data_IF_860429230324
#
_entry.id   IF_860429230324
#
_cell.length_a   1.000
_cell.length_b   1.000
_cell.length_c   1.000
_cell.angle_alpha   90.00
_cell.angle_beta   90.00
_cell.angle_gamma   90.00
#
_symmetry.space_group_name_H-M   'P 1'
#
loop_
_entity.id
_entity.type
_entity.pdbx_description
1 polymer ?
#
# COMPACT_ATOMS: atom_id res chain seq x y z
N UNK A 1 19.90 -4.07 2.80
CA UNK A 1 19.06 -3.93 3.27
C UNK A 1 20.00 -3.26 4.49
N UNK A 2 18.84 -2.14 5.30
CA UNK A 2 19.22 -1.59 6.68
C UNK A 2 18.48 -2.79 7.79
N UNK A 3 18.77 -3.75 8.82
CA UNK A 3 18.17 -4.69 9.20
C UNK A 3 17.77 -4.18 10.64
N UNK A 4 18.06 -2.83 10.59
CA UNK A 4 17.70 -2.00 12.39
C UNK A 4 17.59 -0.61 11.77
N UNK A 5 16.67 -0.51 10.82
CA UNK A 5 16.11 0.60 10.41
C UNK A 5 14.77 0.96 10.14
N UNK A 6 14.04 1.83 11.21
CA UNK A 6 12.28 1.70 10.75
C UNK A 6 11.97 1.82 9.27
N UNK A 7 11.03 1.35 9.04
CA UNK A 7 10.59 0.98 7.55
C UNK A 7 9.01 2.31 7.89
N UNK A 8 8.68 2.66 6.66
CA UNK A 8 7.36 3.05 6.32
C UNK A 8 6.46 2.30 6.42
N UNK A 9 6.32 0.82 6.44
CA UNK A 9 5.48 0.10 6.44
C UNK A 9 5.47 -0.50 8.21
N UNK A 10 6.37 -0.43 8.77
CA UNK A 10 6.33 -0.87 10.33
C UNK A 10 6.15 0.63 10.83
N UNK A 11 6.45 1.47 10.57
CA UNK A 11 5.75 2.66 11.24
C UNK A 11 4.53 3.25 10.74
N UNK A 12 3.89 2.75 9.73
CA UNK A 12 2.78 3.11 9.23
C UNK A 12 1.62 1.85 10.32
N UNK A 13 2.21 0.99 10.38
CA UNK A 13 1.14 -0.10 10.97
C UNK A 13 1.47 -0.06 12.19
N UNK A 14 2.50 0.68 12.58
CA UNK A 14 2.53 0.66 14.15
C UNK A 14 1.59 2.14 14.65
N UNK A 15 0.96 2.76 13.88
CA UNK A 15 -0.27 3.93 14.04
C UNK A 15 -1.01 3.49 14.05
N UNK A 16 -1.52 2.97 12.74
CA UNK A 16 -3.34 2.19 12.33
C UNK A 16 -3.33 0.96 14.31
N UNK A 17 -2.48 0.13 14.27
CA UNK A 17 -2.46 -0.56 15.60
C UNK A 17 -2.84 0.50 16.69
N UNK A 18 -2.07 1.43 17.13
CA UNK A 18 -2.22 2.46 18.04
C UNK A 18 -3.38 2.54 17.83
N UNK A 19 -4.22 3.81 16.68
CA UNK A 19 -5.45 4.18 16.76
C UNK A 19 -6.55 3.11 16.72
N UNK A 20 -6.43 2.22 16.31
CA UNK A 20 -7.34 1.06 16.57
C UNK A 20 -7.42 0.84 18.05
N UNK A 21 -6.14 0.81 18.79
CA UNK A 21 -6.44 0.37 20.21
C UNK A 21 -7.00 1.45 21.47
N UNK A 22 -6.57 3.06 20.80
CA UNK A 22 -7.27 4.48 20.90
C UNK A 22 -8.66 4.17 20.83
N UNK A 23 -9.26 3.79 19.59
CA UNK A 23 -10.87 3.92 19.59
C UNK A 23 -11.22 2.77 20.51
N UNK A 24 -10.58 0.91 20.64
CA UNK A 24 -11.56 0.59 21.23
C UNK A 24 -11.27 0.63 22.77
N UNK A 25 -10.47 1.11 22.99
CA UNK A 25 -9.95 1.23 24.80
C UNK A 25 -10.90 2.63 25.20
N UNK A 26 -10.46 3.37 24.42
CA UNK A 26 -10.84 4.99 25.25
C UNK A 26 -9.87 5.56 26.44
N UNK A 27 -8.63 4.82 26.23
CA UNK A 27 -7.80 5.26 27.98
C UNK A 27 -6.96 6.39 27.43
N UNK A 28 -6.81 7.39 28.34
CA UNK A 28 -5.88 8.56 27.91
C UNK A 28 -4.36 8.03 27.60
N UNK A 29 -3.71 7.24 27.72
CA UNK A 29 -3.01 6.98 27.17
C UNK A 29 -2.71 6.50 25.77
N UNK A 30 -3.82 5.40 25.74
CA UNK A 30 -3.47 4.74 24.50
C UNK A 30 -3.87 5.81 23.33
N UNK A 31 -4.50 6.85 23.57
CA UNK A 31 -5.04 8.49 22.94
C UNK A 31 -3.93 9.50 22.76
N UNK A 32 -3.13 9.36 24.02
CA UNK A 32 -1.90 10.20 23.28
C UNK A 32 -0.77 9.44 22.96
N UNK A 33 -0.56 8.29 23.26
CA UNK A 33 0.23 7.64 22.36
C UNK A 33 0.04 7.07 21.10
N UNK A 34 -1.26 7.47 20.20
CA UNK A 34 -1.39 7.69 19.03
C UNK A 34 -1.07 8.86 18.56
N UNK A 35 -1.77 9.85 19.22
CA UNK A 35 -1.32 11.29 18.92
C UNK A 35 -0.04 11.99 18.68
N UNK A 36 0.99 11.32 19.79
CA UNK A 36 2.66 11.58 19.72
C UNK A 36 3.02 10.44 18.51
N UNK A 37 2.43 9.50 18.29
CA UNK A 37 3.24 8.43 17.07
C UNK A 37 3.10 9.37 15.92
N UNK A 38 2.12 9.65 15.62
CA UNK A 38 1.17 9.95 14.88
C UNK A 38 2.40 11.81 14.17
N UNK A 39 2.32 12.46 15.59
CA UNK A 39 3.22 13.60 15.03
C UNK A 39 4.52 12.97 14.73
N UNK A 40 5.62 11.81 15.72
CA UNK A 40 6.82 11.58 15.34
C UNK A 40 6.96 11.22 13.79
N UNK A 41 6.22 10.83 13.03
CA UNK A 41 6.11 9.88 12.28
C UNK A 41 5.37 11.11 11.09
N UNK A 42 4.64 11.87 11.55
CA UNK A 42 5.18 13.30 10.27
C UNK A 42 6.21 14.07 10.33
N UNK A 43 6.72 14.52 11.72
CA UNK A 43 8.14 14.92 11.23
C UNK A 43 9.12 14.01 11.06
N UNK A 44 9.40 12.92 10.67
CA UNK A 44 9.95 12.01 10.60
C UNK A 44 9.87 11.56 8.62
N UNK A 45 9.13 10.34 8.97
CA UNK A 45 8.87 10.20 7.29
C UNK A 45 8.13 11.42 6.79
N UNK A 46 6.96 11.95 7.17
CA UNK A 46 6.76 12.98 6.19
C UNK A 46 7.25 14.07 5.55
N UNK A 47 8.26 14.33 6.94
CA UNK A 47 9.21 15.64 6.45
C UNK A 47 10.18 15.08 5.35
N UNK A 48 10.56 13.35 5.16
CA UNK A 48 11.31 12.74 4.39
C UNK A 48 10.75 12.44 3.55
N UNK A 49 9.49 13.09 2.88
CA UNK A 49 8.41 12.77 2.06
C UNK A 49 8.20 11.64 1.44
N UNK A 50 7.51 11.05 2.84
CA UNK A 50 7.25 9.77 2.45
C UNK A 50 7.95 8.06 2.08
N UNK A 51 9.04 8.22 1.83
CA UNK A 51 10.19 7.36 1.71
C UNK A 51 9.56 5.82 2.62
N UNK A 52 10.41 4.87 1.94
CA UNK A 52 10.54 3.53 2.72
C UNK A 52 11.38 3.88 3.86
N UNK A 53 12.30 4.68 3.83
CA UNK A 53 12.96 4.87 5.25
C UNK A 53 13.05 6.74 5.41
N UNK A 54 13.14 6.85 6.93
CA UNK A 54 13.26 8.30 7.25
C UNK A 54 14.16 9.28 5.84
N UNK A 55 15.07 8.87 5.57
CA UNK A 55 16.04 9.36 5.16
C UNK A 55 16.74 8.93 3.67
N UNK A 56 15.55 8.06 3.44
CA UNK A 56 15.85 7.69 1.54
C UNK A 56 15.20 6.34 1.57
N UNK A 57 15.57 5.57 0.29
CA UNK A 57 15.10 4.77 -0.08
C UNK A 57 13.96 4.64 -1.10
N UNK A 58 13.67 5.83 -1.57
CA UNK A 58 12.64 6.31 -2.46
C UNK A 58 11.06 5.84 -2.18
N UNK A 59 9.85 6.29 -3.57
CA UNK A 59 8.89 5.53 -3.28
C UNK A 59 8.55 4.12 -2.31
N UNK A 60 7.82 4.05 -1.99
CA UNK A 60 7.42 2.61 -1.62
C UNK A 60 5.94 2.19 -1.36
N UNK A 61 5.96 1.29 -2.16
CA UNK A 61 4.21 0.64 -1.55
C UNK A 61 3.74 1.04 -0.47
N UNK A 62 4.44 0.92 0.50
CA UNK A 62 3.83 0.84 2.05
C UNK A 62 3.04 2.14 2.40
N UNK A 63 3.02 3.01 1.22
CA UNK A 63 2.42 4.32 1.56
C UNK A 63 1.05 4.15 1.23
N UNK A 64 0.49 3.25 0.58
CA UNK A 64 -0.69 3.15 0.35
C UNK A 64 -1.00 2.39 1.56
N UNK A 65 -0.59 2.17 2.45
CA UNK A 65 -0.92 1.50 4.01
C UNK A 65 -1.68 2.18 4.35
N UNK A 66 -1.41 3.20 4.07
CA UNK A 66 -2.41 4.76 5.22
C UNK A 66 -4.25 4.21 4.86
N UNK A 67 -3.95 5.02 3.88
CA UNK A 67 -5.55 4.75 3.30
C UNK A 67 -6.12 3.34 3.80
N UNK A 68 -5.52 2.32 3.20
CA UNK A 68 -5.92 0.87 3.68
C UNK A 68 -5.81 0.56 4.88
N UNK A 69 -5.36 1.36 6.03
CA UNK A 69 -5.60 0.55 6.97
C UNK A 69 -6.76 1.80 7.69
N UNK A 70 -7.58 3.18 7.52
CA UNK A 70 -8.10 4.04 7.56
C UNK A 70 -7.14 5.13 8.44
N UNK A 71 -6.31 5.45 8.35
CA UNK A 71 -5.35 6.92 8.37
C UNK A 71 -5.81 7.28 7.51
N UNK A 72 -7.01 7.94 7.59
CA UNK A 72 -7.19 9.27 5.95
C UNK A 72 -6.40 10.34 6.57
N UNK A 73 -6.41 10.86 5.80
CA UNK A 73 -6.16 12.42 5.75
C UNK A 73 -4.38 12.73 5.84
N UNK A 74 -3.71 11.30 6.40
CA UNK A 74 -2.14 11.73 6.81
C UNK A 74 -1.59 11.52 5.62
N UNK A 75 -1.89 10.70 4.48
CA UNK A 75 -1.46 10.86 2.89
C UNK A 75 -2.24 11.94 2.04
N UNK A 76 -1.97 12.90 1.14
CA UNK A 76 -2.67 13.34 -0.12
C UNK A 76 -2.60 12.14 -0.68
N UNK A 77 -4.31 12.09 -1.35
CA UNK A 77 -4.91 10.79 -2.37
C UNK A 77 -4.18 11.04 -3.55
N UNK A 78 -3.68 12.53 -4.02
CA UNK A 78 -3.19 12.59 -5.20
C UNK A 78 -1.90 12.12 -4.76
N UNK A 79 -0.87 11.80 -3.95
CA UNK A 79 0.38 10.75 -3.85
C UNK A 79 0.19 9.75 -4.09
N UNK A 80 -0.76 8.79 -3.95
CA UNK A 80 -1.31 7.34 -4.58
C UNK A 80 -1.27 7.55 -5.93
N UNK A 81 -1.96 8.26 -6.45
CA UNK A 81 -2.06 8.41 -8.11
C UNK A 81 -0.32 8.95 -8.66
N UNK A 82 0.46 9.06 -7.94
CA UNK A 82 2.14 9.90 -8.23
C UNK A 82 2.99 8.21 -7.88
N UNK A 83 2.15 7.85 -6.91
CA UNK A 83 3.31 6.66 -6.53
C UNK A 83 2.63 5.56 -7.66
N UNK A 84 1.55 5.29 -8.11
CA UNK A 84 1.72 4.27 -9.53
C UNK A 84 2.52 4.73 -10.47
N UNK A 85 2.77 6.21 -10.61
CA UNK A 85 3.87 6.58 -11.69
C UNK A 85 4.84 6.20 -11.57
N UNK A 86 5.37 6.13 -10.58
CA UNK A 86 7.02 6.34 -9.75
C UNK A 86 7.42 4.80 -9.81
N UNK A 87 6.31 3.88 -9.22
CA UNK A 87 6.26 2.33 -9.26
C UNK A 87 6.34 1.59 -10.58
N UNK A 88 5.67 2.13 -11.46
CA UNK A 88 5.20 1.79 -12.84
C UNK A 88 5.98 0.44 -12.96
N UNK A 89 5.20 -0.76 -13.41
CA UNK A 89 6.03 -1.56 -14.32
C UNK A 89 5.66 -1.75 -15.72
N UNK A 90 6.19 -2.55 -16.87
CA UNK A 90 5.72 -2.42 -18.64
C UNK A 90 4.49 -3.51 -18.23
N UNK A 91 4.09 -4.22 -17.53
CA UNK A 91 2.88 -5.11 -17.52
C UNK A 91 1.84 -4.51 -17.05
N UNK A 92 1.76 -2.82 -16.63
CA UNK A 92 0.99 -2.32 -15.66
C UNK A 92 0.50 -2.10 -14.27
N UNK A 93 1.08 -2.91 -13.90
CA UNK A 93 1.41 -2.95 -12.29
C UNK A 93 2.43 -2.37 -11.46
N UNK A 94 2.64 -2.50 -10.12
CA UNK A 94 3.97 -1.74 -9.78
C UNK A 94 4.87 -2.89 -8.90
N UNK A 95 6.30 -2.02 -9.19
CA UNK A 95 7.12 -2.39 -7.83
C UNK A 95 6.80 -2.32 -6.30
N UNK A 96 6.93 -3.13 -5.46
CA UNK A 96 7.30 -2.85 -4.14
C UNK A 96 7.95 -1.66 -3.90
N UNK A 97 8.99 -0.98 -4.38
CA UNK A 97 9.32 0.22 -4.16
C UNK A 97 10.40 0.94 -5.35
N UNK A 98 10.96 2.20 -4.84
CA UNK A 98 11.94 2.68 -6.37
C UNK A 98 13.22 1.92 -6.51
N UNK A 99 13.87 1.63 -4.85
CA UNK A 99 14.97 0.69 -5.05
C UNK A 99 15.03 -0.63 -4.99
N UNK A 100 13.85 -1.28 -5.66
CA UNK A 100 13.47 -2.64 -5.97
C UNK A 100 14.05 -3.20 -7.51
N UNK A 101 14.80 -4.01 -7.83
CA UNK A 101 14.92 -4.41 -9.15
C UNK A 101 14.61 -4.38 -10.40
N UNK A 102 14.99 -3.66 -11.64
CA UNK A 102 14.11 -3.42 -12.60
C UNK A 102 14.00 -4.06 -13.43
N UNK A 103 13.41 -5.37 -13.17
CA UNK A 103 12.91 -6.58 -13.65
C UNK A 103 12.23 -6.65 -14.54
N UNK A 104 11.46 -5.50 -15.15
CA UNK A 104 9.50 -5.27 -15.56
C UNK A 104 8.52 -5.86 -14.44
N UNK A 105 8.74 -6.73 -13.62
CA UNK A 105 7.75 -7.57 -13.12
C UNK A 105 7.01 -6.76 -11.67
N UNK A 106 5.77 -7.12 -12.22
CA UNK A 106 4.70 -6.62 -11.32
C UNK A 106 4.57 -7.07 -9.95
N UNK A 107 4.32 -7.03 -8.82
CA UNK A 107 4.12 -7.32 -7.56
C UNK A 107 2.39 -7.10 -7.48
N UNK A 108 1.71 -8.24 -7.63
CA UNK A 108 0.28 -7.85 -7.08
C UNK A 108 0.37 -7.83 -5.85
N UNK A 109 0.48 -7.79 -4.66
CA UNK A 109 0.29 -7.57 -3.00
C UNK A 109 0.41 -6.03 -3.14
N UNK A 110 1.66 -5.47 -3.87
CA UNK A 110 2.07 -4.37 -4.02
C UNK A 110 0.73 -3.36 -4.69
N UNK A 111 0.62 -4.19 -5.55
CA UNK A 111 -0.43 -3.01 -7.10
C UNK A 111 -2.08 -3.50 -5.98
N UNK A 112 -2.11 -4.52 -5.54
CA UNK A 112 -3.65 -4.58 -4.74
C UNK A 112 -3.72 -3.41 -3.51
N UNK A 113 -2.72 -3.78 -2.73
CA UNK A 113 -2.84 -2.60 -1.61
C UNK A 113 -2.80 -0.84 -2.37
N UNK A 114 -2.12 -0.68 -3.24
CA UNK A 114 -2.29 0.64 -3.90
C UNK A 114 -4.12 1.02 -4.22
N UNK A 115 -4.57 -0.25 -4.68
CA UNK A 115 -5.79 -0.42 -5.28
C UNK A 115 -6.97 0.16 -3.84
N UNK A 116 -6.63 -0.96 -2.73
CA UNK A 116 -7.18 -0.41 -1.42
C UNK A 116 -7.08 1.20 -1.22
N UNK A 117 -5.99 1.24 -1.26
CA UNK A 117 -5.58 2.71 -0.75
C UNK A 117 -6.30 3.41 -1.45
N UNK A 118 -6.33 3.56 -2.78
CA UNK A 118 -7.18 4.76 -3.65
C UNK A 118 -8.73 4.13 -3.47
N UNK A 119 -9.19 3.19 -3.31
CA UNK A 119 -10.35 2.98 -3.21
C UNK A 119 -10.95 3.95 -1.58
N UNK A 120 -10.28 3.82 -0.48
CA UNK A 120 -10.58 4.14 0.97
C UNK A 120 -10.75 5.56 0.99
N UNK A 121 -9.50 6.37 -0.10
CA UNK A 121 -9.17 7.45 -0.11
C UNK A 121 -9.95 8.46 -0.77
N UNK A 122 -10.92 7.99 -1.95
CA UNK A 122 -11.97 8.30 -2.80
C UNK A 122 -11.54 8.59 -4.22
N UNK A 123 -10.30 7.84 -4.67
CA UNK A 123 -9.98 7.88 -5.93
C UNK A 123 -10.16 6.82 -6.74
N UNK A 124 -11.54 7.01 -6.76
CA UNK A 124 -12.75 5.60 -7.13
C UNK A 124 -12.28 5.22 -8.02
N UNK A 125 -11.94 5.83 -9.75
CA UNK A 125 -11.79 6.09 -11.34
C UNK A 125 -10.29 5.30 -10.85
N UNK A 126 -8.93 5.69 -10.16
CA UNK A 126 -8.10 4.89 -10.10
C UNK A 126 -8.17 3.50 -9.65
N UNK A 127 -8.90 3.63 -8.43
CA UNK A 127 -8.98 1.94 -7.75
C UNK A 127 -9.46 1.10 -8.77
N UNK A 128 -10.85 1.66 -9.63
CA UNK A 128 -11.29 0.43 -10.36
C UNK A 128 -10.33 -0.02 -11.48
N UNK A 129 -9.67 1.01 -12.06
CA UNK A 129 -8.48 1.07 -13.12
C UNK A 129 -7.25 0.12 -12.48
N UNK A 130 -7.11 0.02 -11.57
CA UNK A 130 -6.19 -1.34 -10.49
C UNK A 130 -6.99 -2.82 -10.21
N UNK A 131 -8.09 -2.77 -10.32
CA UNK A 131 -8.94 -4.13 -9.98
C UNK A 131 -8.67 -4.65 -11.55
N UNK A 132 -9.22 -3.71 -12.06
CA UNK A 132 -9.42 -4.13 -13.90
C UNK A 132 -8.03 -4.60 -14.00
N UNK A 133 -6.82 -4.09 -13.76
CA UNK A 133 -5.42 -4.69 -14.56
C UNK A 133 -5.77 -6.10 -13.29
N UNK A 134 -5.63 -6.03 -12.23
CA UNK A 134 -5.66 -7.71 -10.96
C UNK A 134 -6.69 -8.43 -12.06
N UNK A 135 -7.85 -8.31 -12.78
CA UNK A 135 -8.72 -8.96 -13.08
C UNK A 135 -8.21 -9.88 -14.40
N UNK A 136 -7.38 -8.81 -15.50
CA UNK A 136 -7.07 -9.23 -16.64
C UNK A 136 -5.65 -9.94 -16.52
N UNK A 137 -5.06 -10.25 -15.13
CA UNK A 137 -3.49 -10.91 -15.11
C UNK A 137 -4.04 -12.44 -13.50
N UNK A 138 -5.07 -12.72 -13.69
CA UNK A 138 -5.81 -13.97 -13.08
C UNK A 138 -4.66 -15.21 -13.84
N UNK A 139 -4.82 -16.46 -12.78
CA UNK A 139 -4.21 -17.27 -13.39
C UNK A 139 -5.75 -17.94 -14.40
N UNK A 140 -5.26 -19.16 -15.16
CA UNK A 140 -6.25 -19.72 -15.99
C UNK A 140 -7.58 -20.45 -15.17
N UNK A 141 -7.16 -20.46 -13.80
CA UNK A 141 -7.88 -20.78 -12.82
C UNK A 141 -8.49 -19.62 -12.45
N UNK A 142 -8.22 -18.73 -12.24
CA UNK A 142 -9.21 -17.47 -11.86
C UNK A 142 -8.43 -17.16 -10.53
N UNK A 143 -7.16 -18.00 -10.24
CA UNK A 143 -6.50 -16.80 -8.92
C UNK A 143 -5.55 -15.76 -9.18
N UNK A 144 -5.28 -15.51 -8.23
CA UNK A 144 -4.25 -13.74 -8.12
C UNK A 144 -3.14 -14.13 -7.69
N UNK A 145 -1.63 -14.29 -8.80
CA UNK A 145 -0.58 -14.81 -8.43
C UNK A 145 0.08 -13.65 -7.39
N UNK A 146 1.37 -13.92 -7.17
CA UNK A 146 1.94 -12.95 -6.79
C UNK A 146 2.73 -11.91 -7.47
N UNK A 147 2.91 -12.54 -8.78
CA UNK A 147 3.51 -11.90 -9.59
C UNK A 147 3.26 -11.58 -10.90
N UNK A 148 3.42 -10.65 -11.62
CA UNK A 148 3.15 -10.49 -13.02
C UNK A 148 4.10 -10.13 -13.79
N UNK A 149 4.48 -10.93 -14.75
CA UNK A 149 6.01 -11.23 -15.76
C UNK A 149 6.11 -9.72 -16.70
N UNK A 150 6.71 -9.44 -17.12
CA UNK A 150 7.02 -8.38 -17.72
C UNK A 150 6.10 -8.41 -19.29
N UNK A 151 6.17 -9.45 -19.27
CA UNK A 151 5.14 -9.99 -20.89
C UNK A 151 3.80 -10.38 -20.18
N UNK A 152 3.10 -9.89 -19.10
CA UNK A 152 1.69 -10.23 -18.64
C UNK A 152 1.61 -11.36 -17.91
N UNK A 153 2.13 -12.11 -18.38
CA UNK A 153 2.19 -13.69 -17.48
C UNK A 153 1.82 -13.59 -16.14
N UNK A 154 0.63 -14.34 -15.69
CA UNK A 154 0.77 -14.22 -14.03
C UNK A 154 1.78 -15.49 -13.54
N UNK A 155 3.17 -15.53 -12.60
CA UNK A 155 4.01 -16.04 -12.00
C UNK A 155 3.53 -16.48 -10.89
N UNK A 156 4.39 -17.50 -10.17
CA UNK A 156 5.08 -17.70 -8.79
C UNK A 156 3.67 -17.77 -8.18
N UNK A 157 3.77 -17.93 -6.74
CA UNK A 157 2.43 -18.55 -5.80
C UNK A 157 0.99 -17.52 -6.22
N UNK A 158 -0.03 -19.01 -6.69
CA UNK A 158 -1.43 -18.20 -7.09
C UNK A 158 -2.30 -19.81 -6.10
N UNK A 159 -3.03 -19.13 -5.55
CA UNK A 159 -3.31 -17.94 -4.55
C UNK A 159 -2.71 -17.42 -3.79
N UNK A 160 -2.20 -15.82 -4.24
CA UNK A 160 -1.43 -15.15 -2.99
C UNK A 160 -2.61 -14.45 -2.02
N UNK A 161 -3.31 -14.84 -0.71
CA UNK A 161 -4.36 -14.99 0.32
C UNK A 161 -4.31 -13.16 0.13
N UNK A 162 -3.25 -12.86 0.19
CA UNK A 162 -3.16 -10.90 0.68
C UNK A 162 -3.61 -9.91 -0.65
N UNK A 163 -3.21 -11.03 -1.29
CA UNK A 163 -3.93 -9.72 -2.69
C UNK A 163 -5.18 -10.15 -3.11
N UNK A 164 -5.70 -11.45 -2.75
CA UNK A 164 -6.91 -11.57 -2.73
C UNK A 164 -8.17 -10.80 -1.67
N UNK A 165 -7.71 -10.71 -0.55
CA UNK A 165 -7.72 -10.06 0.77
C UNK A 165 -8.21 -8.17 0.35
N UNK A 166 -6.54 -7.73 -0.35
CA UNK A 166 -6.82 -6.32 -0.71
C UNK A 166 -7.63 -6.25 -1.43
N UNK A 167 -8.07 -7.54 -2.62
CA UNK A 167 -8.65 -6.82 -3.89
C UNK A 167 -10.66 -6.89 -3.40
N UNK A 168 -10.75 -7.86 -2.33
CA UNK A 168 -12.22 -7.87 -1.87
C UNK A 168 -12.74 -6.41 -0.59
N UNK A 169 -11.42 -6.10 0.08
CA UNK A 169 -11.91 -4.99 0.65
C UNK A 169 -12.12 -3.70 0.06
N UNK A 170 -10.84 -3.41 -1.56
CA UNK A 170 -11.02 -2.43 -2.26
C UNK A 170 -12.70 -2.19 -3.03
N UNK A 171 -12.99 -3.76 -3.28
CA UNK A 171 -14.62 -4.32 -3.91
C UNK A 171 -15.50 -3.46 -2.90
N UNK A 172 -15.33 -3.87 -1.93
CA UNK A 172 -16.45 -3.56 -0.80
C UNK A 172 -16.13 -2.09 -0.48
N UNK A 173 -15.41 -1.40 -0.05
CA UNK A 173 -14.90 0.24 -0.37
C UNK A 173 -15.56 0.84 -1.49
N UNK A 174 -15.67 0.52 -2.55
CA UNK A 174 -16.48 0.67 -3.60
C UNK A 174 -17.64 0.60 -3.68
N UNK A 175 -17.99 -0.29 -2.87
CA UNK A 175 -19.55 -0.80 -2.92
C UNK A 175 -20.91 0.34 -1.92
N UNK A 176 -19.63 0.96 -1.07
CA UNK A 176 -20.52 1.63 0.05
C UNK A 176 -20.83 3.15 -0.78
#
# INVERSE_FOLDING_TARGET
MREGAATLWGAGATLAGLRAGAELTGTAGAVESSQVFAHLLEGTFGRGGWQRYRDGGGADSALALFDATGLHGMIDPARLGALRGELSRPAGGIAPGAAWKQDGISWTPSTSLLGLGLARAGEHRAAREVLSWLAAHRTEQGSLPEKVLHDGRPAQVAPLAWTAANTLLALDALAA
#
